data_IF_278234967706
#
_entry.id   IF_278234967706
#
_cell.length_a   1.000
_cell.length_b   1.000
_cell.length_c   1.000
_cell.angle_alpha   90.00
_cell.angle_beta   90.00
_cell.angle_gamma   90.00
#
_symmetry.space_group_name_H-M   'P 1'
#
loop_
_entity.id
_entity.type
_entity.pdbx_description
1 polymer ?
#
# COMPACT_ATOMS: atom_id res chain seq x y z
N UNK A 1 -60.10 6.44 -54.18
CA UNK A 1 -59.93 6.03 -53.24
C UNK A 1 -58.44 5.20 -52.25
N UNK A 2 -57.64 4.85 -53.12
CA UNK A 2 -56.72 3.73 -53.17
C UNK A 2 -55.07 4.45 -53.13
N UNK A 3 -54.73 5.36 -52.71
CA UNK A 3 -53.63 6.15 -52.51
C UNK A 3 -53.36 6.92 -51.13
N UNK A 4 -53.58 5.83 -50.27
CA UNK A 4 -53.21 6.67 -48.87
C UNK A 4 -52.62 5.82 -48.06
N UNK A 5 -52.49 4.73 -48.48
CA UNK A 5 -51.82 3.88 -47.55
C UNK A 5 -50.16 3.17 -47.57
N UNK A 6 -49.74 4.00 -48.65
CA UNK A 6 -48.32 3.43 -48.81
C UNK A 6 -47.01 3.65 -48.86
N UNK A 7 -47.39 5.67 -48.49
CA UNK A 7 -46.18 6.76 -48.13
C UNK A 7 -46.06 6.28 -46.38
N UNK A 8 -46.84 5.60 -45.91
CA UNK A 8 -45.92 6.23 -44.08
C UNK A 8 -45.70 4.93 -43.45
N UNK A 9 -45.02 3.58 -44.23
CA UNK A 9 -44.16 2.63 -44.25
C UNK A 9 -42.79 2.61 -44.76
N UNK A 10 -42.19 3.84 -44.94
CA UNK A 10 -41.23 4.15 -45.02
C UNK A 10 -39.81 4.93 -44.43
N UNK A 11 -40.83 5.47 -43.55
CA UNK A 11 -39.88 6.67 -42.39
C UNK A 11 -39.84 5.97 -41.12
N UNK A 12 -39.66 4.47 -40.63
CA UNK A 12 -39.73 4.33 -39.42
C UNK A 12 -38.65 3.24 -39.71
N UNK A 13 -37.68 3.05 -40.24
CA UNK A 13 -36.41 1.84 -40.17
C UNK A 13 -35.18 2.91 -39.90
N UNK A 14 -34.54 4.31 -39.60
CA UNK A 14 -33.16 4.92 -39.36
C UNK A 14 -32.98 5.73 -38.12
N UNK A 15 -33.78 4.90 -36.64
CA UNK A 15 -33.64 6.16 -35.76
C UNK A 15 -33.82 5.50 -34.13
N UNK A 16 -33.25 4.11 -34.04
CA UNK A 16 -32.89 3.49 -33.13
C UNK A 16 -32.00 2.69 -32.61
N UNK A 17 -30.79 3.33 -32.87
CA UNK A 17 -29.53 2.89 -32.80
C UNK A 17 -28.59 3.57 -32.18
N UNK A 18 -29.37 4.58 -31.47
CA UNK A 18 -28.62 5.49 -30.38
C UNK A 18 -28.95 5.64 -29.18
N UNK A 19 -28.87 5.06 -28.24
CA UNK A 19 -28.97 5.22 -26.81
C UNK A 19 -28.38 4.04 -25.75
N UNK A 20 -27.53 3.33 -25.97
CA UNK A 20 -26.71 3.12 -24.87
C UNK A 20 -25.56 2.97 -24.90
N UNK A 21 -24.98 4.31 -24.40
CA UNK A 21 -23.83 5.10 -23.93
C UNK A 21 -24.19 5.54 -22.56
N UNK A 22 -25.10 4.97 -21.85
CA UNK A 22 -25.03 5.67 -20.42
C UNK A 22 -24.23 4.89 -19.10
N UNK A 23 -23.33 4.97 -18.37
CA UNK A 23 -22.22 5.06 -17.44
C UNK A 23 -21.47 4.18 -17.46
N UNK A 24 -20.36 4.43 -18.23
CA UNK A 24 -19.07 4.21 -17.99
C UNK A 24 -19.09 5.36 -16.52
N UNK A 25 -19.07 5.10 -16.04
CA UNK A 25 -18.20 5.87 -14.58
C UNK A 25 -16.87 5.05 -14.49
N UNK A 26 -16.06 5.90 -15.48
CA UNK A 26 -14.69 5.84 -15.13
C UNK A 26 -14.51 6.05 -13.54
N UNK A 27 -14.61 5.25 -12.19
CA UNK A 27 -14.35 5.61 -11.25
C UNK A 27 -13.05 6.38 -11.29
N UNK A 28 -13.03 7.34 -10.85
CA UNK A 28 -12.42 8.44 -10.84
C UNK A 28 -11.53 7.91 -9.55
N UNK A 29 -9.99 7.68 -9.52
CA UNK A 29 -9.19 7.05 -8.61
C UNK A 29 -8.81 7.87 -7.71
N UNK A 30 -9.41 7.74 -6.32
CA UNK A 30 -9.11 8.58 -5.25
C UNK A 30 -8.56 8.40 -4.76
N UNK A 31 -7.28 9.31 -5.54
CA UNK A 31 -5.82 9.25 -4.93
C UNK A 31 -6.25 9.82 -3.39
N UNK A 32 -5.26 8.87 -2.64
CA UNK A 32 -5.44 9.23 -1.40
C UNK A 32 -4.45 10.60 -1.01
N UNK A 33 -5.31 11.81 -0.72
CA UNK A 33 -4.19 13.21 -0.92
C UNK A 33 -3.26 12.77 0.44
N UNK A 34 -2.26 12.83 0.45
CA UNK A 34 -1.20 13.22 1.36
C UNK A 34 -1.92 13.48 2.57
N UNK A 35 -2.07 13.17 3.89
CA UNK A 35 -2.62 14.16 4.59
C UNK A 35 -1.49 15.06 5.37
N UNK A 36 -1.89 16.27 5.20
CA UNK A 36 -1.14 17.60 4.36
C UNK A 36 0.07 17.73 5.36
N UNK A 37 0.11 16.68 6.74
CA UNK A 37 0.93 16.99 7.67
C UNK A 37 1.54 15.42 7.93
N UNK A 38 1.09 14.29 7.42
CA UNK A 38 1.95 13.14 7.40
C UNK A 38 2.69 12.77 6.51
N UNK A 39 3.88 11.97 6.14
CA UNK A 39 4.74 11.56 5.26
C UNK A 39 4.11 10.15 4.66
N UNK A 40 4.02 10.36 3.13
CA UNK A 40 3.25 9.41 2.55
C UNK A 40 4.57 7.74 2.68
N UNK A 41 4.11 7.13 3.27
CA UNK A 41 4.61 5.81 2.48
C UNK A 41 4.59 4.96 0.87
N UNK A 42 5.66 5.13 0.64
CA UNK A 42 6.20 4.15 -0.45
C UNK A 42 6.76 2.68 -0.83
N UNK A 43 6.45 1.96 -1.64
CA UNK A 43 7.70 0.66 -2.30
C UNK A 43 8.41 1.40 -3.37
N UNK A 44 9.90 1.23 -3.13
CA UNK A 44 10.78 1.71 -3.96
C UNK A 44 11.13 0.53 -4.92
N UNK A 45 11.65 0.96 -6.44
CA UNK A 45 11.82 0.19 -6.85
C UNK A 45 12.80 1.06 -8.01
N UNK A 46 14.14 0.71 -7.90
CA UNK A 46 15.36 1.11 -8.86
C UNK A 46 15.08 1.90 -10.57
N UNK A 47 15.24 3.02 -11.00
CA UNK A 47 14.99 3.06 -12.30
C UNK A 47 15.89 2.39 -12.75
N UNK A 48 15.95 1.18 -13.87
CA UNK A 48 16.82 0.81 -14.93
C UNK A 48 16.69 1.39 -16.29
N UNK A 49 16.70 2.49 -16.59
CA UNK A 49 16.55 3.23 -17.86
C UNK A 49 18.46 3.67 -18.01
N UNK A 50 18.76 3.57 -19.04
CA UNK A 50 20.15 4.15 -19.63
C UNK A 50 20.87 5.33 -20.07
N UNK A 51 20.05 6.32 -19.86
CA UNK A 51 19.86 7.87 -20.18
C UNK A 51 21.28 8.47 -19.14
N UNK A 52 20.95 9.83 -19.16
CA UNK A 52 21.98 10.62 -18.54
C UNK A 52 21.12 11.06 -17.37
N UNK A 53 21.96 10.51 -15.89
CA UNK A 53 21.32 11.14 -14.98
C UNK A 53 20.82 12.67 -14.64
N UNK A 54 20.27 13.50 -14.00
CA UNK A 54 19.03 13.17 -13.35
C UNK A 54 18.25 12.49 -14.36
N UNK A 55 17.85 12.57 -15.21
CA UNK A 55 16.79 12.03 -15.89
C UNK A 55 16.05 10.63 -15.74
N UNK A 56 17.16 9.31 -15.63
CA UNK A 56 16.85 8.42 -15.09
C UNK A 56 18.03 7.92 -14.08
N UNK A 57 18.31 6.52 -13.80
CA UNK A 57 18.99 6.11 -12.77
C UNK A 57 18.50 6.31 -11.32
N UNK A 58 17.61 6.87 -10.78
CA UNK A 58 16.99 7.22 -9.54
C UNK A 58 15.77 6.19 -9.39
N UNK A 59 14.92 6.11 -8.94
CA UNK A 59 13.85 5.62 -8.38
C UNK A 59 12.75 5.61 -8.49
N UNK A 60 11.73 4.81 -8.69
CA UNK A 60 10.67 5.13 -9.01
C UNK A 60 9.75 4.47 -7.30
N UNK A 61 9.17 5.23 -7.12
CA UNK A 61 8.01 5.46 -5.53
C UNK A 61 6.86 4.98 -6.14
N UNK A 62 6.36 3.72 -5.52
CA UNK A 62 4.87 3.83 -5.77
C UNK A 62 3.76 3.69 -4.36
N UNK A 63 3.21 5.12 -4.05
CA UNK A 63 2.58 5.09 -2.44
C UNK A 63 1.78 3.85 -2.53
N UNK A 64 1.82 3.23 -1.12
CA UNK A 64 1.18 1.99 -0.77
C UNK A 64 -0.42 2.42 -0.77
N UNK A 65 -1.25 1.72 -0.74
CA UNK A 65 -2.95 1.72 -1.03
C UNK A 65 -3.33 2.63 -1.63
N UNK A 66 -3.24 2.54 -2.84
CA UNK A 66 -3.73 3.23 -3.86
C UNK A 66 -4.91 3.18 -4.30
N UNK A 67 -5.53 1.73 -4.08
CA UNK A 67 -6.76 1.00 -3.86
C UNK A 67 -7.30 0.45 -3.12
N UNK A 68 -6.57 -0.04 -1.87
CA UNK A 68 -6.71 -0.70 -1.25
C UNK A 68 -6.96 0.29 0.50
N UNK A 69 -7.95 0.96 0.48
CA UNK A 69 -8.52 2.07 1.31
C UNK A 69 -9.20 1.37 3.03
N UNK A 70 -9.04 0.19 2.99
CA UNK A 70 -10.17 -0.87 3.92
C UNK A 70 -9.63 -1.88 3.86
N UNK A 71 -9.66 -3.00 5.02
CA UNK A 71 -9.10 -4.40 4.94
C UNK A 71 -9.82 -5.49 3.69
N UNK A 72 -9.20 -6.26 3.09
CA UNK A 72 -9.18 -6.62 2.01
C UNK A 72 -9.48 -7.79 2.22
N UNK A 73 -10.18 -9.04 1.64
CA UNK A 73 -9.73 -10.01 1.78
C UNK A 73 -9.14 -10.86 0.34
N UNK A 74 -8.93 -12.11 0.26
CA UNK A 74 -7.70 -12.56 -0.46
C UNK A 74 -8.15 -11.80 -1.96
N UNK A 75 -9.11 -12.35 -2.63
CA UNK A 75 -9.85 -11.92 -3.50
C UNK A 75 -9.86 -10.49 -4.88
N UNK A 76 -10.36 -10.00 -3.37
CA UNK A 76 -10.02 -7.86 -3.53
C UNK A 76 -8.73 -7.87 -3.68
N UNK A 77 -7.88 -8.65 -2.89
CA UNK A 77 -6.16 -8.18 -2.56
C UNK A 77 -6.27 -8.38 -4.19
N UNK A 78 -6.04 -9.50 -4.35
CA UNK A 78 -5.57 -10.26 -6.11
C UNK A 78 -6.00 -9.29 -6.70
N UNK A 79 -7.40 -8.62 -7.15
CA UNK A 79 -7.88 -7.74 -8.31
C UNK A 79 -7.72 -6.57 -8.30
N UNK A 80 -7.39 -5.89 -7.03
CA UNK A 80 -6.37 -4.66 -6.87
C UNK A 80 -4.92 -4.83 -6.86
N UNK A 81 -4.01 -5.91 -7.06
CA UNK A 81 -2.68 -6.22 -6.97
C UNK A 81 -2.55 -5.88 -8.90
N UNK A 82 -3.35 -6.39 -9.39
CA UNK A 82 -3.34 -6.26 -10.90
C UNK A 82 -3.59 -4.90 -11.60
N UNK A 83 -4.35 -3.86 -10.68
CA UNK A 83 -4.08 -2.64 -11.36
C UNK A 83 -2.95 -1.75 -11.55
N UNK A 84 -2.80 -1.28 -12.37
CA UNK A 84 -1.79 -0.59 -12.77
C UNK A 84 -1.09 0.77 -11.76
N UNK A 85 -0.36 1.11 -11.05
CA UNK A 85 0.17 1.96 -9.97
C UNK A 85 0.36 3.25 -10.50
N UNK A 86 0.04 4.57 -10.00
CA UNK A 86 0.38 5.07 -10.39
C UNK A 86 2.11 6.01 -9.58
N UNK A 87 3.26 6.27 -10.39
CA UNK A 87 4.61 5.72 -9.83
C UNK A 87 5.40 7.29 -9.87
N UNK A 88 6.13 7.62 -8.95
CA UNK A 88 6.45 9.07 -8.98
C UNK A 88 8.35 8.66 -9.34
N UNK A 89 8.76 9.36 -10.50
CA UNK A 89 10.15 8.97 -10.52
C UNK A 89 10.85 10.17 -8.87
N UNK A 90 11.97 9.63 -8.81
CA UNK A 90 12.54 10.63 -8.10
C UNK A 90 13.96 10.79 -8.23
N UNK A 91 14.76 11.58 -8.65
CA UNK A 91 16.70 11.39 -9.04
C UNK A 91 17.12 11.00 -7.54
N UNK A 92 16.85 10.99 -6.19
CA UNK A 92 17.59 10.96 -5.05
C UNK A 92 16.81 10.55 -4.12
N UNK A 93 16.96 9.53 -2.90
CA UNK A 93 16.33 9.63 -1.82
C UNK A 93 17.45 9.87 -0.71
N UNK A 94 16.96 11.53 0.16
CA UNK A 94 17.88 11.80 1.13
C UNK A 94 17.47 11.05 2.18
N UNK A 95 18.27 10.65 2.95
CA UNK A 95 18.61 9.44 3.98
C UNK A 95 18.43 10.77 5.45
N UNK A 96 18.94 11.53 5.07
CA UNK A 96 19.70 12.90 6.31
C UNK A 96 19.06 12.45 7.68
N UNK A 97 17.31 12.58 7.65
CA UNK A 97 16.42 12.43 8.92
C UNK A 97 16.54 11.49 9.12
N UNK A 98 16.65 10.04 8.42
CA UNK A 98 17.43 8.48 9.21
C UNK A 98 18.50 8.66 10.23
N UNK A 99 19.33 9.50 10.29
CA UNK A 99 20.48 9.29 10.98
C UNK A 99 21.41 8.18 10.07
N UNK A 100 21.27 7.44 9.09
CA UNK A 100 22.15 6.11 8.61
C UNK A 100 23.45 6.46 8.52
N UNK A 101 24.46 5.67 8.92
CA UNK A 101 25.37 5.71 8.16
C UNK A 101 25.55 5.15 6.23
N UNK A 102 26.82 5.13 6.36
CA UNK A 102 27.02 4.97 4.28
C UNK A 102 26.69 3.47 4.69
N UNK A 103 27.23 2.41 5.25
CA UNK A 103 27.04 0.58 5.40
C UNK A 103 25.32 1.18 5.03
N UNK A 104 25.10 1.32 6.18
CA UNK A 104 23.59 1.34 6.10
C UNK A 104 22.40 2.07 5.22
N UNK A 105 23.03 3.09 4.78
CA UNK A 105 22.82 3.60 3.68
C UNK A 105 22.49 2.01 2.24
N UNK A 106 23.89 2.00 2.09
CA UNK A 106 24.08 0.65 0.75
C UNK A 106 23.24 -0.36 1.26
N UNK A 107 23.25 -0.67 2.47
CA UNK A 107 22.61 -1.95 2.56
C UNK A 107 20.77 -1.68 2.74
N UNK A 108 20.46 -0.60 2.97
CA UNK A 108 18.77 -0.52 2.46
C UNK A 108 18.51 -0.01 0.86
N UNK A 109 19.35 0.53 0.41
CA UNK A 109 18.91 0.25 -0.80
C UNK A 109 19.55 -1.26 -1.90
N UNK A 110 20.28 -1.97 -1.37
CA UNK A 110 20.18 -2.99 -1.48
C UNK A 110 18.74 -4.06 -1.72
N UNK A 111 18.15 -3.70 -0.07
CA UNK A 111 16.94 -3.67 0.09
C UNK A 111 15.82 -3.33 -0.83
N UNK A 112 15.93 -2.01 -1.05
CA UNK A 112 15.33 -1.60 -1.96
C UNK A 112 15.36 -2.31 -3.66
N UNK A 113 16.46 -2.34 -4.18
CA UNK A 113 16.21 -3.42 -5.30
C UNK A 113 15.47 -4.47 -5.34
N UNK A 114 15.74 -5.03 -3.86
CA UNK A 114 14.87 -6.63 -4.09
C UNK A 114 13.57 -6.49 -3.87
N UNK A 115 12.89 -5.22 -3.72
CA UNK A 115 11.57 -4.99 -3.57
C UNK A 115 11.16 -5.53 -2.14
N UNK A 116 12.03 -5.48 -1.32
CA UNK A 116 11.81 -5.65 0.25
C UNK A 116 11.79 -4.75 0.99
N UNK A 117 11.68 -3.40 1.17
CA UNK A 117 11.32 -2.16 1.86
C UNK A 117 10.82 -1.29 1.43
N UNK A 118 10.35 -0.76 2.55
CA UNK A 118 9.06 1.05 2.37
C UNK A 118 9.64 1.53 2.81
N UNK A 119 9.39 3.13 2.36
CA UNK A 119 10.10 4.24 2.77
C UNK A 119 9.03 5.38 3.00
N UNK A 120 9.03 5.81 4.00
CA UNK A 120 8.09 7.13 4.60
C UNK A 120 8.92 8.39 4.46
N UNK A 121 8.07 9.47 3.56
CA UNK A 121 8.43 10.51 3.48
C UNK A 121 8.18 11.40 2.72
N UNK A 122 8.36 12.78 2.17
CA UNK A 122 7.39 14.09 1.63
C UNK A 122 8.84 13.76 0.34
N UNK A 123 7.51 13.70 -1.11
CA UNK A 123 8.04 14.40 -2.34
C UNK A 123 8.79 15.82 -2.59
N UNK A 124 10.05 15.95 -2.64
CA UNK A 124 10.32 17.71 -2.66
C UNK A 124 10.61 18.01 -3.87
N UNK A 125 10.42 18.77 -4.71
CA UNK A 125 10.96 19.39 -6.11
C UNK A 125 12.13 20.04 -5.54
N UNK A 126 13.40 20.02 -6.44
CA UNK A 126 14.35 20.62 -6.38
C UNK A 126 14.22 21.58 -7.50
N UNK A 127 15.16 23.06 -7.17
CA UNK A 127 15.74 23.57 -8.20
C UNK A 127 15.98 23.45 -9.35
N UNK A 128 15.50 23.88 -10.11
CA UNK A 128 15.42 23.82 -11.97
C UNK A 128 16.98 23.42 -12.68
N UNK A 129 17.62 22.67 -12.70
CA UNK A 129 19.21 22.23 -13.33
C UNK A 129 18.62 22.49 -14.78
N UNK A 130 19.31 23.36 -15.48
CA UNK A 130 18.66 23.67 -17.14
C UNK A 130 17.95 23.26 -17.40
N UNK A 131 16.38 23.93 -17.16
CA UNK A 131 15.22 23.53 -17.40
C UNK A 131 14.46 21.68 -17.53
N UNK A 132 15.17 21.21 -16.61
CA UNK A 132 14.79 19.88 -15.48
C UNK A 132 14.50 20.23 -13.73
N UNK A 133 12.83 20.13 -13.57
CA UNK A 133 12.75 20.11 -12.22
C UNK A 133 13.07 18.06 -12.08
N UNK A 134 13.73 18.19 -10.78
CA UNK A 134 13.56 16.15 -10.27
C UNK A 134 13.85 16.83 -9.12
N UNK A 135 12.73 15.68 -8.94
CA UNK A 135 12.32 15.57 -7.64
C UNK A 135 13.35 14.40 -6.54
N UNK A 136 13.08 14.60 -5.19
CA UNK A 136 13.43 14.17 -4.69
C UNK A 136 12.68 13.92 -3.20
N UNK A 137 13.21 12.48 -2.45
CA UNK A 137 12.47 12.09 -1.73
C UNK A 137 13.17 12.54 -0.37
N UNK A 138 12.67 13.28 0.57
CA UNK A 138 13.40 13.38 2.41
C UNK A 138 12.68 12.21 2.54
N UNK A 139 13.40 11.23 3.20
CA UNK A 139 13.44 9.96 4.01
C UNK A 139 13.17 10.46 5.25
N UNK A 140 11.74 9.95 5.97
CA UNK A 140 11.72 10.21 7.46
C UNK A 140 11.61 9.02 8.04
N UNK A 141 10.97 8.10 7.80
CA UNK A 141 10.98 6.93 8.02
C UNK A 141 11.70 5.45 7.18
N UNK A 142 11.87 4.34 7.25
CA UNK A 142 12.02 2.99 6.64
C UNK A 142 11.83 2.20 6.81
N UNK A 143 11.36 1.37 6.59
CA UNK A 143 11.00 -0.35 6.76
C UNK A 143 11.90 -1.11 6.23
N UNK A 144 11.98 -2.89 6.37
CA UNK A 144 12.30 -4.06 6.01
C UNK A 144 12.01 -5.24 6.55
N UNK A 145 11.95 -5.92 5.35
CA UNK A 145 11.43 -7.16 5.31
C UNK A 145 12.17 -8.19 5.26
N UNK A 146 12.15 -9.35 6.27
CA UNK A 146 13.06 -10.41 6.51
C UNK A 146 12.93 -11.01 5.32
N UNK A 147 11.80 -11.56 4.88
CA UNK A 147 11.61 -12.68 4.17
C UNK A 147 11.35 -11.93 2.42
N UNK A 148 11.45 -12.54 1.65
CA UNK A 148 11.22 -12.64 -0.14
C UNK A 148 9.58 -13.01 -0.15
N UNK A 149 8.89 -13.12 0.61
CA UNK A 149 7.36 -13.44 0.31
C UNK A 149 6.72 -11.93 -0.22
N UNK A 150 5.33 -12.45 -1.23
CA UNK A 150 5.04 -11.39 -1.94
C UNK A 150 4.10 -10.79 -1.31
N UNK A 151 4.06 -9.04 -1.58
CA UNK A 151 3.25 -8.19 -0.74
C UNK A 151 1.58 -8.36 -1.22
N UNK A 152 1.13 -8.78 -0.65
CA UNK A 152 -0.85 -9.43 -0.79
C UNK A 152 -1.63 -8.87 -0.01
N UNK A 153 -2.45 -8.03 -0.26
CA UNK A 153 -3.39 -7.13 0.80
C UNK A 153 -2.83 -5.62 0.84
N UNK A 154 -3.67 -5.31 1.28
CA UNK A 154 -3.41 -3.57 1.94
C UNK A 154 -2.13 -3.70 3.21
N UNK A 155 -1.51 -2.74 3.07
CA UNK A 155 -0.27 -2.26 3.82
C UNK A 155 -0.69 -1.96 5.24
N UNK A 156 -1.02 -2.18 6.24
CA UNK A 156 -1.66 -2.36 7.45
C UNK A 156 -0.04 -1.64 8.53
N UNK A 157 -0.47 -0.76 9.07
CA UNK A 157 -0.11 -0.58 10.52
C UNK A 157 -0.62 -1.29 11.81
N UNK A 158 -0.31 -2.25 12.72
CA UNK A 158 -0.99 -2.76 13.38
C UNK A 158 -0.61 -3.17 14.60
N UNK A 159 -1.29 -2.60 15.72
CA UNK A 159 -0.62 -2.69 17.02
C UNK A 159 -2.20 -3.57 18.04
N UNK A 160 -1.53 -3.31 19.14
CA UNK A 160 -2.45 -3.82 20.53
C UNK A 160 -3.25 -2.66 20.57
N UNK A 161 -4.69 -2.84 20.84
CA UNK A 161 -5.70 -2.30 21.13
C UNK A 161 -5.82 -1.71 22.50
N UNK A 162 -4.70 -2.50 23.39
CA UNK A 162 -5.07 -2.70 24.74
C UNK A 162 -6.31 -3.15 25.83
N UNK A 163 -7.07 -3.95 24.54
CA UNK A 163 -7.60 -4.75 25.29
C UNK A 163 -7.76 -6.00 25.86
N UNK A 164 -8.36 -6.49 27.38
CA UNK A 164 -7.82 -7.83 27.49
C UNK A 164 -9.26 -8.51 27.74
N UNK A 165 -10.01 -9.13 27.04
CA UNK A 165 -11.16 -10.26 27.15
C UNK A 165 -11.14 -11.58 27.55
N UNK A 166 -11.87 -11.72 28.55
CA UNK A 166 -12.17 -13.00 29.08
C UNK A 166 -13.05 -13.97 27.76
N UNK A 167 -13.31 -13.60 27.38
CA UNK A 167 -14.22 -14.66 25.61
C UNK A 167 -13.49 -14.30 24.69
N UNK A 168 -13.84 -15.24 23.60
CA UNK A 168 -13.32 -14.84 22.03
C UNK A 168 -14.33 -14.71 21.18
N UNK A 169 -14.82 -14.08 20.27
CA UNK A 169 -13.60 -13.30 19.85
C UNK A 169 -13.32 -11.98 20.76
N UNK A 170 -11.79 -11.75 20.70
CA UNK A 170 -11.59 -10.39 21.19
C UNK A 170 -10.88 -9.51 20.43
N UNK A 171 -11.54 -8.19 20.34
CA UNK A 171 -11.10 -6.72 19.75
C UNK A 171 -9.53 -6.58 19.86
N UNK A 172 -8.53 -7.50 20.25
CA UNK A 172 -7.06 -7.47 20.91
C UNK A 172 -6.09 -6.24 20.32
N UNK A 173 -6.51 -6.47 18.96
CA UNK A 173 -5.68 -5.64 17.33
C UNK A 173 -6.16 -4.65 16.85
N UNK A 174 -5.71 -3.51 16.61
CA UNK A 174 -6.07 -2.22 15.74
C UNK A 174 -5.27 -2.23 14.32
N UNK A 175 -5.85 -1.92 13.56
CA UNK A 175 -5.28 -2.23 11.79
C UNK A 175 -5.73 -0.83 11.69
N UNK A 176 -4.52 0.12 11.47
CA UNK A 176 -4.57 1.67 10.05
C UNK A 176 -3.95 1.24 8.95
N UNK A 177 -4.59 1.52 8.03
CA UNK A 177 -4.28 1.37 6.82
C UNK A 177 -3.53 2.39 6.64
N UNK A 178 -1.94 2.17 6.10
CA UNK A 178 -1.05 3.20 5.99
C UNK A 178 -1.69 4.21 4.23
N UNK A 179 -1.33 5.47 4.68
CA UNK A 179 -1.63 6.64 3.68
C UNK A 179 -3.37 7.02 3.80
N UNK A 180 -4.22 6.24 4.78
CA UNK A 180 -5.25 6.54 5.16
C UNK A 180 -5.66 7.00 6.23
N UNK A 181 -6.77 7.74 6.16
CA UNK A 181 -7.63 7.99 8.15
C UNK A 181 -8.10 6.12 8.00
N UNK A 182 -8.43 5.02 7.43
CA UNK A 182 -9.02 4.24 8.06
C UNK A 182 -8.37 3.46 9.11
N UNK A 183 -9.07 3.21 10.19
CA UNK A 183 -8.56 2.41 11.14
C UNK A 183 -9.87 1.70 11.49
N UNK A 184 -9.58 0.01 11.97
CA UNK A 184 -10.49 -0.65 12.65
C UNK A 184 -9.66 -1.66 13.32
N UNK A 185 -10.78 -2.03 14.43
CA UNK A 185 -10.17 -2.94 15.70
C UNK A 185 -10.44 -5.11 14.60
N UNK A 186 -9.89 -5.79 15.42
CA UNK A 186 -9.57 -7.28 14.63
C UNK A 186 -9.63 -7.89 15.69
N UNK A 187 -9.45 -9.05 15.18
CA UNK A 187 -10.12 -10.01 16.57
C UNK A 187 -8.41 -11.31 16.82
N UNK A 188 -8.12 -11.82 15.51
CA UNK A 188 -6.84 -12.48 15.46
C UNK A 188 -5.39 -12.33 13.96
N UNK A 189 -4.26 -12.20 14.66
CA UNK A 189 -3.36 -11.97 13.35
C UNK A 189 -2.81 -13.02 13.72
N UNK A 190 -2.48 -13.48 12.47
CA UNK A 190 -1.24 -14.89 12.09
C UNK A 190 -0.51 -14.32 11.55
N UNK A 191 0.70 -14.58 11.33
CA UNK A 191 1.88 -14.52 10.80
C UNK A 191 1.90 -16.09 9.70
N UNK A 192 1.48 -17.10 9.46
CA UNK A 192 1.81 -18.02 9.18
C UNK A 192 2.44 -17.92 7.24
N UNK A 193 1.40 -16.86 6.37
CA UNK A 193 1.44 -16.50 4.90
C UNK A 193 2.49 -16.00 5.09
N UNK A 194 3.30 -15.11 5.85
CA UNK A 194 4.48 -14.39 5.99
C UNK A 194 5.68 -15.30 5.95
N UNK A 195 5.77 -16.31 6.10
CA UNK A 195 6.75 -17.60 6.17
C UNK A 195 7.78 -17.03 7.24
N UNK A 196 8.13 -16.44 8.35
CA UNK A 196 8.89 -15.93 9.37
C UNK A 196 9.12 -17.18 10.23
N UNK A 197 10.18 -16.88 10.18
CA UNK A 197 11.38 -17.90 11.65
C UNK A 197 10.71 -17.39 13.21
N UNK A 198 10.69 -18.51 13.90
CA UNK A 198 10.85 -18.18 15.06
C UNK A 198 11.19 -16.66 15.71
N UNK A 199 12.20 -16.42 15.44
CA UNK A 199 12.83 -15.45 15.89
C UNK A 199 12.11 -14.18 15.17
N UNK A 200 12.12 -13.76 14.22
CA UNK A 200 11.46 -12.85 13.29
C UNK A 200 9.84 -13.04 14.34
N UNK A 201 9.05 -14.16 14.15
CA UNK A 201 8.22 -13.99 14.61
C UNK A 201 7.71 -13.28 16.07
N UNK A 202 8.90 -13.75 16.89
CA UNK A 202 8.70 -12.94 18.12
C UNK A 202 8.84 -11.57 18.29
N UNK A 203 9.95 -11.11 17.51
CA UNK A 203 10.47 -9.94 16.97
C UNK A 203 8.50 -9.19 16.61
N UNK A 204 8.17 -10.04 15.67
CA UNK A 204 7.04 -9.35 15.04
C UNK A 204 5.85 -8.99 16.07
N UNK A 205 5.90 -10.00 17.01
CA UNK A 205 4.95 -9.88 18.33
C UNK A 205 5.40 -8.72 19.33
N UNK A 206 6.72 -8.56 19.78
CA UNK A 206 7.13 -7.84 20.18
C UNK A 206 6.70 -6.33 19.55
N UNK A 207 7.02 -6.21 18.22
CA UNK A 207 6.68 -4.44 17.54
C UNK A 207 4.98 -4.32 17.39
N UNK A 208 4.00 -5.45 17.45
CA UNK A 208 2.46 -5.48 17.83
C UNK A 208 2.06 -4.69 19.04
N UNK A 209 3.23 -5.30 20.09
CA UNK A 209 2.89 -4.48 21.56
C UNK A 209 3.06 -3.09 21.69
N UNK A 210 4.16 -3.28 21.16
CA UNK A 210 5.45 -1.90 21.90
C UNK A 210 4.72 -0.69 20.98
N UNK A 211 4.95 -0.42 19.65
CA UNK A 211 4.70 0.78 19.18
C UNK A 211 4.08 0.54 17.46
N UNK A 212 3.70 -1.10 17.13
CA UNK A 212 3.02 -1.10 15.79
C UNK A 212 3.94 -1.78 14.88
N UNK A 213 3.21 -2.82 14.17
CA UNK A 213 4.02 -3.35 13.58
C UNK A 213 3.62 -3.25 11.91
N UNK A 214 4.78 -2.84 10.90
CA UNK A 214 3.84 -2.47 9.68
C UNK A 214 3.79 -3.93 9.01
N UNK A 215 3.01 -4.20 8.16
CA UNK A 215 2.56 -5.76 7.35
C UNK A 215 1.81 -5.40 6.27
N UNK A 216 1.52 -6.20 5.38
CA UNK A 216 0.67 -6.64 4.75
C UNK A 216 -0.36 -7.97 4.61
N UNK A 217 -1.79 -7.70 4.55
CA UNK A 217 -2.25 -9.14 4.98
C UNK A 217 -3.98 -8.80 4.67
N UNK A 218 -4.21 -10.02 4.42
CA UNK A 218 -5.67 -10.63 4.01
C UNK A 218 -6.45 -10.80 4.96
N UNK A 219 -7.46 -9.96 5.00
CA UNK A 219 -8.99 -10.40 5.91
C UNK A 219 -9.54 -11.50 5.88
N UNK A 220 -9.70 -12.40 7.03
CA UNK A 220 -10.38 -13.66 6.98
C UNK A 220 -11.71 -13.69 8.39
N UNK A 221 -11.91 -14.74 7.90
CA UNK A 221 -13.53 -14.62 9.09
C UNK A 221 -12.49 -16.09 10.29
N UNK A 222 -12.25 -15.52 11.58
CA UNK A 222 -11.66 -16.34 12.62
C UNK A 222 -13.11 -16.67 13.40
N UNK A 223 -13.08 -17.51 13.71
CA UNK A 223 -13.91 -18.59 14.77
C UNK A 223 -13.86 -18.61 16.66
N UNK A 224 -14.39 -17.80 17.02
CA UNK A 224 -14.36 -17.61 17.97
C UNK A 224 -15.38 -18.55 19.04
N UNK A 225 -14.98 -18.56 20.60
CA UNK A 225 -16.10 -19.90 21.21
C UNK A 225 -17.72 -18.73 21.55
N UNK A 226 -17.87 -17.83 21.44
CA UNK A 226 -19.07 -17.08 21.02
C UNK A 226 -19.69 -16.45 19.99
N UNK A 227 -18.99 -16.76 18.84
CA UNK A 227 -19.06 -16.13 17.70
C UNK A 227 -18.06 -16.09 16.28
N UNK A 228 -18.31 -15.51 15.69
CA UNK A 228 -17.24 -15.19 14.10
C UNK A 228 -16.64 -13.42 14.38
N UNK A 229 -15.25 -13.39 13.99
CA UNK A 229 -14.71 -12.32 14.02
C UNK A 229 -14.36 -11.87 12.93
N UNK A 230 -13.30 -11.00 12.54
CA UNK A 230 -12.33 -10.90 11.55
C UNK A 230 -10.97 -10.61 12.25
N UNK A 231 -10.63 -11.77 11.36
CA UNK A 231 -8.59 -11.87 11.88
C UNK A 231 -7.81 -11.44 10.53
N UNK A 232 -6.49 -11.55 10.41
CA UNK A 232 -5.63 -10.90 9.33
C UNK A 232 -4.75 -11.76 9.71
N UNK A 233 -4.39 -12.33 8.04
CA UNK A 233 -3.71 -13.27 7.93
C UNK A 233 -2.62 -12.40 7.10
N UNK A 234 -1.05 -11.78 8.03
CA UNK A 234 -0.51 -11.13 7.01
C UNK A 234 0.22 -12.35 6.71
N UNK A 235 0.68 -11.41 5.19
CA UNK A 235 1.93 -12.21 4.08
C UNK A 235 2.98 -11.35 4.16
N UNK A 236 3.37 -10.32 4.37
CA UNK A 236 4.65 -9.83 4.58
C UNK A 236 4.72 -8.86 5.72
N UNK A 237 5.57 -8.74 6.16
CA UNK A 237 5.96 -8.38 7.81
C UNK A 237 7.47 -7.38 7.60
N UNK A 238 6.99 -6.27 8.20
CA UNK A 238 8.21 -5.02 7.91
C UNK A 238 8.58 -4.10 9.04
N UNK A 239 10.09 -4.70 9.50
CA UNK A 239 10.34 -4.10 10.23
C UNK A 239 10.86 -2.51 10.24
N UNK A 240 10.95 -1.45 11.35
CA UNK A 240 11.80 -0.38 11.28
C UNK A 240 13.35 -0.40 10.90
N UNK A 241 13.92 0.19 9.85
CA UNK A 241 15.57 -0.05 9.75
C UNK A 241 15.68 1.83 9.72
N UNK A 242 16.57 1.88 10.46
CA UNK A 242 17.44 1.08 11.26
C UNK A 242 16.71 0.66 12.42
N UNK A 243 17.17 -1.14 13.10
CA UNK A 243 16.19 -1.46 14.01
C UNK A 243 16.46 -0.47 15.09
N UNK A 244 15.40 0.07 15.89
CA UNK A 244 15.88 1.04 16.81
C UNK A 244 16.76 -0.33 18.20
N UNK A 245 17.69 0.75 18.59
CA UNK A 245 18.58 0.27 19.86
C UNK A 245 17.07 -0.17 20.99
N UNK A 246 17.07 -1.33 21.18
CA UNK A 246 16.11 -1.13 22.28
C UNK A 246 16.77 -0.89 23.51
N UNK A 247 16.93 0.51 24.21
CA UNK A 247 17.11 1.08 25.50
C UNK A 247 16.62 0.34 26.62
N UNK A 248 17.49 -1.28 27.08
CA UNK A 248 17.10 -1.74 28.16
C UNK A 248 17.86 -0.69 29.09
#
# INVERSE_FOLDING_TARGET
>A
MKTFFVRILKALACGSALLMAAGSFAQELQKPSPVKDNATTYTVKPDYRKCAFPMCGGWYLTPVNQYSLQLENDDEAYQHSLLLPNTIYVSNINYKALGLTAAQIQELETIFRSGQGLVGGNVVGLASLANFSTKTLNAQAAWTSPTKTTAVGPYLKVSSSGIVCITTPCPYFTAQVINSTYTTNFHELTFEKAELDREQEARAWQAVSSGGLVLTGVKYESQGQVGTGTGISATKVFFAFPAKKSMY
#
